data_IF_467778264160
#
_entry.id   IF_467778264160
#
_cell.length_a   1.000
_cell.length_b   1.000
_cell.length_c   1.000
_cell.angle_alpha   90.00
_cell.angle_beta   90.00
_cell.angle_gamma   90.00
#
_symmetry.space_group_name_H-M   'P 1'
#
loop_
_entity.id
_entity.type
_entity.pdbx_description
1 polymer ?
#
# COMPACT_ATOMS: atom_id res chain seq x y z
N UNK A 1 26.65 16.21 0.13
CA UNK A 1 26.17 17.41 -0.66
C UNK A 1 23.93 17.35 -0.22
N UNK A 2 23.51 18.45 0.07
CA UNK A 2 22.38 18.55 0.34
C UNK A 2 21.46 17.86 -0.84
N UNK A 3 20.20 17.06 -0.79
CA UNK A 3 19.40 16.76 -1.60
C UNK A 3 18.88 17.55 -2.08
N UNK A 4 18.96 17.71 -3.67
CA UNK A 4 18.57 19.24 -4.59
C UNK A 4 17.07 19.19 -3.73
N UNK A 5 16.14 18.61 -3.78
CA UNK A 5 14.78 18.62 -3.83
C UNK A 5 14.32 18.49 -2.91
N UNK A 6 15.33 18.55 -1.30
CA UNK A 6 14.70 18.64 -0.13
C UNK A 6 15.33 19.84 0.13
N UNK A 7 16.12 20.81 -0.15
CA UNK A 7 16.73 22.27 -0.15
C UNK A 7 15.56 22.81 -0.48
N UNK A 8 15.22 23.97 0.34
CA UNK A 8 13.99 24.89 0.99
C UNK A 8 14.12 25.63 -0.78
N UNK A 9 12.93 26.15 -1.05
CA UNK A 9 12.84 26.68 -2.88
C UNK A 9 11.61 27.88 -2.95
N UNK A 10 12.09 28.61 -1.64
CA UNK A 10 11.05 29.91 -1.52
C UNK A 10 10.84 30.51 -3.04
N UNK A 11 11.18 30.42 -4.19
CA UNK A 11 10.76 31.16 -5.17
C UNK A 11 9.86 30.02 -5.94
N UNK A 12 9.29 28.84 -5.91
CA UNK A 12 8.86 28.14 -6.46
C UNK A 12 7.66 27.79 -6.06
N UNK A 13 6.64 28.44 -5.87
CA UNK A 13 5.37 28.66 -5.56
C UNK A 13 4.41 28.41 -6.81
N UNK A 14 5.06 28.57 -8.31
CA UNK A 14 4.23 28.24 -9.30
C UNK A 14 4.88 27.30 -9.77
N UNK A 15 4.24 26.20 -10.43
CA UNK A 15 4.39 25.33 -11.01
C UNK A 15 5.49 25.22 -12.57
N UNK A 16 4.86 26.38 -13.46
CA UNK A 16 5.62 26.44 -14.41
C UNK A 16 6.60 27.30 -14.59
N UNK A 17 7.25 27.20 -15.22
CA UNK A 17 7.75 26.69 -16.18
C UNK A 17 8.15 24.64 -15.52
N UNK A 18 7.59 23.70 -15.93
CA UNK A 18 8.03 22.58 -15.44
C UNK A 18 9.58 22.35 -15.79
N UNK A 19 10.32 21.96 -14.59
CA UNK A 19 12.01 21.50 -14.39
C UNK A 19 12.15 19.95 -14.17
N UNK A 20 11.22 18.93 -13.83
CA UNK A 20 11.08 17.39 -13.29
C UNK A 20 10.01 17.26 -14.71
N UNK A 21 10.51 17.09 -15.77
CA UNK A 21 9.38 16.26 -16.77
C UNK A 21 9.01 14.42 -16.83
N UNK A 22 9.87 13.83 -15.99
CA UNK A 22 9.72 12.76 -15.85
C UNK A 22 8.91 12.68 -14.25
N UNK A 23 9.01 13.78 -13.18
CA UNK A 23 8.12 13.46 -12.23
C UNK A 23 6.25 14.05 -12.64
N UNK A 24 6.52 14.94 -13.58
CA UNK A 24 5.36 15.02 -13.93
C UNK A 24 4.81 14.45 -14.86
N UNK A 25 5.34 13.63 -15.80
CA UNK A 25 4.30 12.00 -16.33
C UNK A 25 3.79 11.21 -15.26
N UNK A 26 4.98 11.16 -13.88
CA UNK A 26 4.26 10.05 -13.07
C UNK A 26 2.56 10.56 -13.01
N UNK A 27 2.74 12.09 -12.40
CA UNK A 27 1.67 12.83 -11.82
C UNK A 27 0.46 12.65 -13.20
N UNK A 28 1.03 12.73 -13.85
CA UNK A 28 -0.16 13.36 -15.40
C UNK A 28 -0.94 11.44 -15.23
N UNK A 29 0.02 10.64 -15.16
CA UNK A 29 -0.35 9.07 -15.00
C UNK A 29 -1.37 8.76 -14.06
N UNK A 30 -0.57 9.13 -12.55
CA UNK A 30 -2.06 9.09 -11.40
C UNK A 30 -3.25 9.66 -11.83
N UNK A 31 -3.40 11.19 -12.42
CA UNK A 31 -4.16 11.93 -12.67
C UNK A 31 -5.18 11.66 -13.64
N UNK A 32 -4.52 10.32 -14.47
CA UNK A 32 -5.80 10.11 -15.76
C UNK A 32 -6.06 8.62 -14.89
N UNK A 33 -5.54 8.14 -13.89
CA UNK A 33 -6.13 6.53 -13.51
C UNK A 33 -7.27 7.18 -12.35
N UNK A 34 -7.70 8.58 -12.00
CA UNK A 34 -8.47 9.04 -10.91
C UNK A 34 -9.71 7.72 -11.48
N UNK A 35 -10.58 7.43 -9.87
CA UNK A 35 -11.85 6.79 -10.26
C UNK A 35 -12.33 7.06 -9.09
N UNK A 36 -13.57 6.59 -8.11
CA UNK A 36 -14.14 6.89 -7.27
C UNK A 36 -15.13 5.75 -6.64
N UNK A 37 -15.09 5.74 -5.19
CA UNK A 37 -15.14 4.49 -4.39
C UNK A 37 -17.23 3.98 -4.65
N UNK A 38 -17.93 5.23 -5.70
CA UNK A 38 -19.05 4.77 -6.17
C UNK A 38 -19.30 4.16 -7.42
N UNK A 39 -18.12 4.22 -8.21
CA UNK A 39 -17.91 3.34 -9.54
C UNK A 39 -17.84 2.20 -8.93
N UNK A 40 -17.76 1.21 -7.86
CA UNK A 40 -17.80 -0.28 -7.41
C UNK A 40 -19.24 -1.01 -7.34
N UNK A 41 -19.33 -1.76 -8.29
CA UNK A 41 -20.67 -2.38 -7.73
C UNK A 41 -20.75 -3.82 -6.90
N UNK A 42 -21.23 -3.48 -5.99
CA UNK A 42 -21.16 -4.78 -4.63
C UNK A 42 -22.28 -5.58 -4.83
N UNK A 43 -23.60 -5.18 -5.38
CA UNK A 43 -24.76 -6.60 -5.48
C UNK A 43 -24.18 -8.09 -5.02
N UNK A 44 -23.10 -8.36 -6.21
CA UNK A 44 -23.18 -9.42 -6.54
C UNK A 44 -22.55 -9.74 -5.41
N UNK A 45 -21.51 -9.33 -4.89
CA UNK A 45 -20.85 -9.66 -3.81
C UNK A 45 -21.30 -10.56 -2.28
N UNK A 46 -22.91 -9.78 -2.06
CA UNK A 46 -23.18 -10.46 -1.21
C UNK A 46 -23.68 -11.63 -1.21
N UNK A 47 -24.37 -12.11 -2.42
CA UNK A 47 -24.49 -13.25 -2.83
C UNK A 47 -23.27 -14.30 -2.65
N UNK A 48 -22.20 -14.34 -3.13
CA UNK A 48 -20.65 -14.47 -3.04
C UNK A 48 -20.33 -14.93 -1.93
N UNK A 49 -20.10 -13.97 -0.47
CA UNK A 49 -19.94 -13.68 0.53
C UNK A 49 -21.06 -14.96 1.10
N UNK A 50 -22.19 -14.82 1.29
CA UNK A 50 -22.83 -15.83 1.70
C UNK A 50 -22.66 -17.67 1.47
N UNK A 51 -22.12 -17.48 0.16
CA UNK A 51 -21.86 -19.08 -0.29
C UNK A 51 -20.47 -18.86 0.06
N UNK A 52 -19.41 -18.29 0.38
CA UNK A 52 -18.17 -18.88 0.85
C UNK A 52 -18.19 -19.66 2.19
N UNK A 53 -16.53 -20.34 2.33
CA UNK A 53 -16.38 -21.11 3.11
C UNK A 53 -15.87 -20.22 4.71
N UNK A 54 -16.29 -20.56 5.54
CA UNK A 54 -15.91 -19.70 6.87
C UNK A 54 -14.76 -19.87 6.89
N UNK A 55 -13.65 -20.51 6.32
CA UNK A 55 -11.80 -19.92 6.05
C UNK A 55 -11.76 -18.78 4.95
N UNK A 56 -12.70 -18.64 4.05
CA UNK A 56 -12.57 -17.73 3.22
C UNK A 56 -12.92 -16.54 3.72
N UNK A 57 -14.01 -16.36 3.84
CA UNK A 57 -14.85 -15.36 5.04
C UNK A 57 -13.42 -14.60 6.16
N UNK A 58 -13.13 -15.85 7.10
CA UNK A 58 -12.31 -15.41 8.11
C UNK A 58 -10.85 -14.75 7.14
N UNK A 59 -10.24 -15.46 6.09
CA UNK A 59 -9.23 -14.74 5.19
C UNK A 59 -9.58 -13.36 4.77
N UNK A 60 -10.66 -13.07 4.14
CA UNK A 60 -10.73 -11.56 3.37
C UNK A 60 -11.26 -11.07 4.83
N UNK A 61 -11.58 -11.49 5.37
CA UNK A 61 -12.55 -10.05 6.63
C UNK A 61 -10.69 -9.74 7.50
N UNK A 62 -9.75 -10.53 7.61
CA UNK A 62 -8.24 -10.19 8.45
C UNK A 62 -7.46 -9.34 7.09
N UNK A 63 -7.97 -10.07 5.93
CA UNK A 63 -7.12 -9.13 4.79
C UNK A 63 -7.52 -7.13 4.32
N UNK A 64 -9.17 -7.24 4.71
CA UNK A 64 -9.67 -6.13 4.78
C UNK A 64 -8.81 -5.48 6.26
N UNK A 65 -9.41 -5.81 7.50
CA UNK A 65 -9.17 -5.18 8.31
C UNK A 65 -7.08 -4.79 8.69
N UNK A 66 -6.48 -5.21 7.47
CA UNK A 66 -4.89 -4.98 7.49
C UNK A 66 -4.98 -3.94 6.61
N UNK A 67 -5.61 -3.84 5.60
CA UNK A 67 -5.58 -2.90 4.37
C UNK A 67 -6.37 -1.49 5.17
N UNK A 68 -7.30 -1.35 5.71
CA UNK A 68 -7.96 -0.42 6.43
C UNK A 68 -7.38 0.27 7.45
N UNK A 69 -6.36 -0.31 7.98
CA UNK A 69 -5.74 0.34 8.86
C UNK A 69 -4.27 1.11 8.71
N UNK A 70 -3.86 0.12 6.97
CA UNK A 70 -2.63 0.20 6.66
C UNK A 70 -2.36 1.58 5.93
N UNK A 71 -3.55 1.63 4.87
CA UNK A 71 -3.90 3.46 4.62
C UNK A 71 -3.50 4.69 5.19
N UNK A 72 -4.45 4.27 6.62
CA UNK A 72 -4.00 5.38 6.76
C UNK A 72 -2.58 6.08 7.87
N UNK A 73 -1.93 4.73 7.88
CA UNK A 73 -0.21 4.91 8.31
C UNK A 73 0.38 5.35 7.15
N UNK A 74 0.12 5.11 5.65
CA UNK A 74 1.01 5.51 4.41
C UNK A 74 0.42 6.94 4.54
N UNK A 75 -1.15 7.42 4.31
CA UNK A 75 -1.56 8.56 4.63
C UNK A 75 -1.06 9.77 5.71
N UNK A 76 -0.38 9.39 6.63
CA UNK A 76 -0.01 10.45 7.17
C UNK A 76 1.17 10.45 7.39
N UNK A 77 2.05 9.65 6.60
CA UNK A 77 3.29 9.71 6.23
C UNK A 77 3.50 10.86 5.46
N UNK A 78 2.68 10.44 4.03
CA UNK A 78 2.63 11.46 3.19
C UNK A 78 2.25 12.58 3.54
N UNK A 79 0.85 12.84 4.41
CA UNK A 79 1.07 14.48 4.34
C UNK A 79 1.56 15.11 5.92
N UNK A 80 2.17 14.58 6.86
CA UNK A 80 3.14 15.12 7.76
C UNK A 80 4.70 15.22 7.15
N UNK A 81 4.95 14.23 6.21
CA UNK A 81 6.80 13.94 5.84
C UNK A 81 6.88 14.43 4.96
N UNK A 82 6.86 13.61 3.64
CA UNK A 82 7.08 13.89 2.40
C UNK A 82 6.81 14.39 1.57
N UNK A 83 5.58 15.05 1.52
CA UNK A 83 4.50 16.23 1.06
C UNK A 83 5.70 17.72 1.76
N UNK A 84 5.63 17.61 2.74
CA UNK A 84 6.69 18.85 3.80
C UNK A 84 7.65 18.68 3.51
N UNK A 85 8.22 17.81 2.95
CA UNK A 85 10.20 17.97 2.67
C UNK A 85 10.47 18.03 1.23
N UNK A 86 9.45 17.43 0.67
CA UNK A 86 9.96 17.67 -0.98
C UNK A 86 9.66 18.84 -1.21
N UNK A 87 10.26 19.70 -2.02
CA UNK A 87 10.10 21.08 -1.96
C UNK A 87 9.49 21.46 -3.86
N UNK A 88 10.32 19.73 -4.38
CA UNK A 88 9.52 20.18 -5.69
C UNK A 88 8.34 20.16 -6.37
N UNK A 89 7.76 20.79 -6.81
CA UNK A 89 6.18 21.09 -7.30
C UNK A 89 5.86 20.00 -8.15
N UNK A 90 5.90 19.14 -8.95
CA UNK A 90 5.85 18.26 -9.57
C UNK A 90 6.11 17.48 -8.70
N UNK A 91 6.41 16.76 -7.70
CA UNK A 91 6.61 15.53 -6.28
C UNK A 91 5.54 16.03 -5.67
N UNK A 92 5.20 17.17 -5.43
CA UNK A 92 4.20 17.71 -4.04
C UNK A 92 2.92 17.47 -5.08
N UNK A 93 2.92 17.93 -6.37
CA UNK A 93 1.41 17.58 -7.10
C UNK A 93 1.32 15.80 -7.32
N UNK A 94 2.35 14.86 -7.43
CA UNK A 94 1.83 13.69 -7.19
C UNK A 94 1.78 13.36 -5.79
N UNK A 95 2.68 13.70 -4.92
CA UNK A 95 1.73 13.40 -3.50
C UNK A 95 0.77 13.68 -3.12
N UNK A 96 0.14 15.23 -3.48
CA UNK A 96 -1.23 16.19 -3.28
C UNK A 96 -2.34 14.91 -3.58
N UNK A 97 -2.07 14.08 -4.96
CA UNK A 97 -3.03 13.33 -5.91
C UNK A 97 -2.50 11.79 -4.96
N UNK A 98 -1.36 11.30 -4.34
CA UNK A 98 -1.77 10.24 -3.92
C UNK A 98 -2.37 10.08 -2.22
N UNK A 99 -2.26 10.91 -1.82
CA UNK A 99 -3.20 11.54 -0.99
C UNK A 99 -4.19 11.02 -0.92
N UNK A 100 -5.03 11.88 -1.87
CA UNK A 100 -6.51 11.81 -2.43
C UNK A 100 -6.83 10.64 -2.88
N UNK A 101 -5.91 9.85 -3.10
CA UNK A 101 -5.97 7.69 -3.47
C UNK A 101 -6.25 7.65 -2.14
N UNK A 102 -5.19 7.59 -1.94
CA UNK A 102 -5.45 6.67 -0.56
C UNK A 102 -6.59 6.96 0.54
N UNK A 103 -6.97 8.53 1.08
CA UNK A 103 -8.41 8.21 1.04
C UNK A 103 -9.59 7.61 0.22
N UNK A 104 -9.34 7.69 -1.06
CA UNK A 104 -10.34 6.62 -1.53
C UNK A 104 -10.17 5.20 -0.86
N UNK A 105 -8.95 4.54 -1.14
CA UNK A 105 -8.46 3.30 -0.67
C UNK A 105 -9.01 3.09 0.47
N UNK A 106 -8.69 3.76 1.68
CA UNK A 106 -9.46 3.46 2.67
C UNK A 106 -11.08 4.02 2.95
N UNK A 107 -11.72 4.60 2.27
CA UNK A 107 -13.37 4.43 2.36
C UNK A 107 -13.31 3.15 1.32
N UNK A 108 -13.06 2.47 0.23
CA UNK A 108 -13.59 1.67 -0.58
C UNK A 108 -13.40 0.07 0.26
N UNK A 109 -12.27 0.23 1.28
CA UNK A 109 -11.81 -1.01 2.48
C UNK A 109 -12.73 -0.80 3.47
N UNK A 110 -13.37 0.17 4.10
CA UNK A 110 -14.66 0.68 5.15
C UNK A 110 -15.43 0.25 4.17
N UNK A 111 -16.02 0.10 2.81
CA UNK A 111 -17.08 0.32 2.35
C UNK A 111 -17.41 -1.44 1.94
N UNK A 112 -16.42 -2.44 1.75
CA UNK A 112 -16.08 -3.16 1.81
C UNK A 112 -16.53 -4.23 2.86
N UNK A 113 -15.77 -4.01 4.10
CA UNK A 113 -16.00 -4.17 5.53
C UNK A 113 -17.74 -3.82 5.77
N UNK A 114 -18.05 -2.94 5.89
CA UNK A 114 -19.41 -2.58 5.86
C UNK A 114 -20.19 -3.50 5.34
N UNK A 115 -20.19 -3.76 3.95
CA UNK A 115 -21.03 -4.63 3.18
C UNK A 115 -21.05 -6.64 3.62
N UNK A 116 -19.68 -6.65 3.83
CA UNK A 116 -19.65 -7.68 4.70
C UNK A 116 -20.07 -7.98 5.65
N UNK A 117 -19.51 -7.41 6.45
CA UNK A 117 -19.71 -7.91 7.97
C UNK A 117 -20.87 -7.13 8.90
N UNK A 118 -22.00 -7.64 8.99
CA UNK A 118 -23.37 -7.24 9.83
C UNK A 118 -23.24 -7.23 11.06
N UNK A 119 -22.44 -7.88 11.79
CA UNK A 119 -22.51 -7.99 13.19
C UNK A 119 -21.15 -6.55 13.30
N UNK A 120 -21.85 -6.07 14.06
CA UNK A 120 -21.14 -4.57 14.47
C UNK A 120 -19.90 -4.57 15.90
N UNK A 121 -20.01 -5.86 16.71
CA UNK A 121 -18.67 -5.99 17.71
C UNK A 121 -18.05 -6.67 16.58
N UNK A 122 -17.85 -7.23 15.45
CA UNK A 122 -17.20 -7.81 14.70
C UNK A 122 -16.29 -6.76 13.54
N UNK A 123 -16.89 -5.57 13.23
CA UNK A 123 -16.86 -4.29 12.54
C UNK A 123 -15.73 -3.75 13.52
N UNK A 124 -15.78 -3.15 14.57
CA UNK A 124 -15.48 -2.37 15.12
C UNK A 124 -14.40 -3.60 15.86
N UNK A 125 -14.19 -4.68 16.22
CA UNK A 125 -12.47 -5.45 15.96
C UNK A 125 -12.11 -4.95 14.85
N UNK A 126 -12.73 -5.28 13.86
CA UNK A 126 -11.79 -5.23 12.43
C UNK A 126 -11.44 -3.76 11.92
N UNK A 127 -12.05 -2.63 12.54
CA UNK A 127 -11.59 -1.53 12.30
C UNK A 127 -10.54 -0.89 13.36
N UNK A 128 -10.01 -1.86 14.37
CA UNK A 128 -9.65 -1.18 15.22
C UNK A 128 -8.23 -2.63 14.98
N UNK A 129 -7.88 -2.97 13.77
CA UNK A 129 -6.94 -4.38 13.11
C UNK A 129 -5.38 -3.86 14.37
N UNK A 130 -5.07 -2.64 14.22
CA UNK A 130 -3.47 -2.75 15.13
C UNK A 130 -3.73 -2.92 16.40
N UNK A 131 -4.78 -2.89 17.01
CA UNK A 131 -4.94 -3.14 18.47
C UNK A 131 -4.98 -4.38 19.10
N UNK A 132 -5.54 -5.07 18.12
CA UNK A 132 -7.12 -5.91 17.99
C UNK A 132 -5.87 -7.73 17.31
N UNK A 133 -5.64 -7.13 16.63
CA UNK A 133 -4.91 -8.35 15.39
C UNK A 133 -3.49 -8.55 15.66
N UNK A 134 -2.34 -9.13 16.09
CA UNK A 134 -1.03 -9.09 16.42
C UNK A 134 0.09 -8.95 14.87
N UNK A 135 -1.08 -9.73 13.94
CA UNK A 135 0.09 -9.59 12.23
C UNK A 135 -0.29 -8.06 12.08
N UNK A 136 -1.40 -7.76 11.93
CA UNK A 136 -1.48 -6.53 11.20
C UNK A 136 -0.78 -5.04 12.06
N UNK A 137 -0.57 -5.49 14.01
CA UNK A 137 -0.04 -5.01 15.16
C UNK A 137 1.45 -4.85 14.22
N UNK A 138 2.13 -5.93 14.04
CA UNK A 138 3.58 -6.23 13.52
C UNK A 138 4.09 -5.15 12.61
N UNK A 139 3.12 -5.13 11.24
CA UNK A 139 3.48 -4.31 10.07
C UNK A 139 2.81 -2.88 10.79
N UNK A 140 2.16 -2.55 10.70
CA UNK A 140 1.80 -1.03 11.18
C UNK A 140 3.05 -0.65 12.26
N UNK A 141 3.56 -1.26 13.11
CA UNK A 141 5.03 -0.79 14.09
C UNK A 141 6.11 -0.76 13.35
N UNK A 142 6.33 -1.57 12.26
CA UNK A 142 7.67 -2.09 11.43
C UNK A 142 7.23 -0.22 10.28
N UNK A 143 6.02 0.01 9.62
CA UNK A 143 5.76 1.19 9.28
C UNK A 143 6.19 2.66 9.92
N UNK A 144 5.06 2.45 11.01
CA UNK A 144 5.38 3.57 11.67
C UNK A 144 7.14 3.95 12.56
N UNK A 145 7.96 2.94 12.66
CA UNK A 145 9.32 3.03 12.62
C UNK A 145 9.89 3.83 11.92
N UNK A 146 10.05 3.26 9.90
CA UNK A 146 10.05 3.93 9.49
C UNK A 146 9.86 5.12 9.09
N UNK A 147 8.84 5.48 9.38
CA UNK A 147 7.96 6.67 8.88
C UNK A 147 8.20 8.08 9.66
N UNK A 148 9.15 7.50 11.12
CA UNK A 148 9.69 8.60 11.94
C UNK A 148 11.04 9.49 11.63
N UNK A 149 10.70 10.51 11.15
CA UNK A 149 12.07 11.42 10.75
C UNK A 149 13.43 11.58 11.42
N UNK A 150 12.61 11.57 12.98
CA UNK A 150 14.17 11.28 13.98
C UNK A 150 14.59 9.85 14.06
N UNK A 151 13.93 8.78 13.25
CA UNK A 151 14.60 7.13 13.82
C UNK A 151 15.43 7.10 12.71
N UNK A 152 15.05 7.58 11.25
CA UNK A 152 15.45 7.26 9.70
C UNK A 152 15.66 8.19 8.77
N UNK A 153 16.44 8.41 8.34
CA UNK A 153 16.66 9.73 7.45
C UNK A 153 15.99 9.17 6.29
N UNK A 154 15.78 10.29 5.08
CA UNK A 154 14.64 10.29 4.03
C UNK A 154 14.87 9.54 3.00
N UNK A 155 16.26 8.88 2.78
CA UNK A 155 16.30 7.67 1.69
C UNK A 155 15.81 6.04 2.35
N UNK A 156 16.33 6.11 4.06
CA UNK A 156 15.43 4.73 4.65
C UNK A 156 14.09 4.89 4.54
N UNK A 157 13.92 6.26 4.53
CA UNK A 157 12.12 6.32 4.81
C UNK A 157 11.49 6.23 3.36
N UNK A 158 11.71 6.65 2.32
CA UNK A 158 11.88 5.87 0.91
C UNK A 158 11.79 4.79 0.78
N UNK A 159 12.78 4.07 0.76
CA UNK A 159 13.04 2.64 0.58
C UNK A 159 12.18 2.02 1.23
N UNK A 160 12.08 2.09 3.03
CA UNK A 160 10.98 1.55 3.35
C UNK A 160 9.48 1.86 2.95
N UNK A 161 8.99 3.01 2.79
CA UNK A 161 7.75 3.46 1.65
C UNK A 161 7.61 2.68 0.75
N UNK A 162 8.37 2.52 -0.15
CA UNK A 162 8.19 1.83 -1.18
C UNK A 162 8.35 0.14 -0.92
N UNK A 163 8.59 -0.43 -0.12
CA UNK A 163 8.89 -1.87 0.64
C UNK A 163 7.39 -2.02 1.72
N UNK A 164 6.34 -0.74 1.83
CA UNK A 164 5.36 -0.79 2.62
C UNK A 164 4.00 -1.07 1.37
N UNK A 165 4.28 -0.15 0.53
CA UNK A 165 3.03 -0.02 -0.85
C UNK A 165 3.53 -1.47 -2.16
N UNK A 166 4.99 -1.97 -2.03
CA UNK A 166 5.33 -2.85 -2.85
C UNK A 166 4.85 -3.97 -2.79
N UNK A 167 5.68 -4.32 -1.15
CA UNK A 167 5.51 -5.49 -0.60
C UNK A 167 4.91 -5.71 0.46
N UNK A 168 4.08 -5.45 1.21
CA UNK A 168 3.59 -5.56 2.57
C UNK A 168 1.65 -5.67 1.84
N UNK A 169 1.80 -5.04 0.81
CA UNK A 169 0.55 -5.21 0.09
C UNK A 169 0.52 -6.41 -0.80
N UNK A 170 1.44 -6.96 -1.36
CA UNK A 170 1.91 -8.27 -2.41
C UNK A 170 1.11 -9.76 -1.99
N UNK A 171 1.27 -9.74 -1.20
CA UNK A 171 0.70 -11.27 -0.70
C UNK A 171 -0.88 -11.29 -0.84
N UNK A 172 -1.83 -10.32 -0.10
CA UNK A 172 -2.95 -10.17 -0.35
C UNK A 172 -3.98 -9.40 -1.53
N UNK A 173 -2.95 -8.58 -2.39
CA UNK A 173 -3.24 -8.69 -3.70
C UNK A 173 -3.45 -9.71 -4.33
N UNK A 174 -2.49 -10.09 -4.50
CA UNK A 174 -2.37 -11.71 -5.15
C UNK A 174 -3.15 -12.82 -4.02
N UNK A 175 -3.69 -12.73 -3.21
CA UNK A 175 -4.61 -13.56 -2.71
C UNK A 175 -5.99 -13.42 -3.12
N UNK A 176 -6.36 -11.91 -3.75
CA UNK A 176 -7.88 -11.24 -4.10
C UNK A 176 -7.63 -11.58 -5.52
N UNK A 177 -6.49 -11.30 -6.57
CA UNK A 177 -6.27 -11.97 -7.54
C UNK A 177 -6.83 -13.21 -7.99
N UNK A 178 -6.24 -14.32 -6.87
CA UNK A 178 -6.65 -15.62 -6.83
C UNK A 178 -8.34 -15.82 -6.44
N UNK A 179 -9.20 -15.27 -6.03
CA UNK A 179 -10.32 -15.49 -6.16
C UNK A 179 -11.27 -15.02 -7.12
N UNK A 180 -10.47 -13.67 -7.81
CA UNK A 180 -11.17 -13.41 -9.32
C UNK A 180 -10.77 -14.37 -10.35
N UNK A 181 -9.71 -15.44 -9.58
CA UNK A 181 -9.61 -16.23 -10.97
C UNK A 181 -10.89 -17.41 -10.51
N UNK A 182 -10.87 -17.68 -9.46
CA UNK A 182 -12.33 -18.84 -8.93
C UNK A 182 -13.55 -17.97 -9.37
N UNK A 183 -13.31 -16.87 -10.08
CA UNK A 183 -14.84 -16.01 -10.35
C UNK A 183 -15.76 -16.21 -8.96
N UNK A 184 -15.01 -15.36 -7.80
CA UNK A 184 -15.52 -15.18 -6.33
C UNK A 184 -15.62 -13.75 -6.55
N UNK A 185 -16.48 -13.11 -5.80
CA UNK A 185 -16.05 -11.69 -5.02
C UNK A 185 -16.07 -10.41 -6.06
N UNK A 186 -16.78 -10.04 -7.41
CA UNK A 186 -16.22 -9.96 -8.34
C UNK A 186 -16.40 -7.90 -8.20
N UNK A 187 -17.24 -7.50 -6.88
CA UNK A 187 -16.76 -5.91 -6.51
C UNK A 187 -15.30 -5.48 -6.03
N UNK A 188 -15.17 -6.69 -4.59
CA UNK A 188 -13.40 -7.28 -4.43
C UNK A 188 -12.69 -6.83 -5.42
N UNK A 189 -13.08 -7.96 -6.13
CA UNK A 189 -11.41 -7.84 -7.08
C UNK A 189 -11.50 -6.82 -8.01
N UNK A 190 -13.04 -6.41 -8.46
CA UNK A 190 -12.54 -4.83 -9.01
C UNK A 190 -11.77 -3.78 -8.06
N UNK A 191 -12.12 -4.02 -7.22
CA UNK A 191 -11.52 -2.76 -6.32
C UNK A 191 -10.10 -2.88 -6.28
N UNK A 192 -9.81 -4.38 -5.85
CA UNK A 192 -8.48 -4.60 -5.68
C UNK A 192 -7.52 -4.21 -7.03
N UNK A 193 -7.93 -4.51 -8.63
CA UNK A 193 -7.46 -3.92 -9.95
C UNK A 193 -6.99 -2.61 -9.50
N UNK A 194 -8.05 -1.67 -9.19
CA UNK A 194 -7.84 -0.34 -9.22
C UNK A 194 -6.99 0.12 -8.28
N UNK A 195 -6.93 -0.25 -6.64
CA UNK A 195 -5.80 -0.36 -5.87
C UNK A 195 -4.56 -0.34 -6.22
N UNK A 196 -4.63 -1.79 -6.75
CA UNK A 196 -3.44 -2.31 -7.22
C UNK A 196 -2.52 -1.91 -8.11
N UNK A 197 -2.93 -1.26 -8.93
CA UNK A 197 -2.32 -0.45 -9.91
C UNK A 197 -2.13 0.89 -9.40
N UNK A 198 -2.57 1.01 -8.45
CA UNK A 198 -2.54 2.80 -8.06
C UNK A 198 -1.02 2.33 -7.32
N UNK A 199 -0.85 1.61 -6.15
CA UNK A 199 0.19 0.86 -5.37
C UNK A 199 1.24 0.47 -6.09
N UNK A 200 0.81 0.04 -7.27
CA UNK A 200 2.35 -0.10 -8.56
C UNK A 200 2.74 0.84 -8.56
N UNK A 201 2.01 1.73 -8.94
CA UNK A 201 2.28 3.41 -9.80
C UNK A 201 2.73 4.33 -8.58
N UNK A 202 2.80 3.98 -7.27
CA UNK A 202 3.18 4.85 -5.62
C UNK A 202 4.63 3.78 -5.78
N UNK A 203 4.74 2.93 -5.87
CA UNK A 203 6.00 2.22 -5.61
C UNK A 203 6.63 2.87 -6.61
N UNK A 204 6.40 2.70 -7.64
CA UNK A 204 7.31 3.47 -9.21
C UNK A 204 7.83 4.57 -8.78
N UNK A 205 6.91 5.43 -7.98
CA UNK A 205 7.11 6.82 -8.30
C UNK A 205 8.48 7.17 -6.60
N UNK A 206 7.83 6.15 -6.09
CA UNK A 206 9.22 6.03 -4.97
C UNK A 206 10.29 5.51 -5.43
N UNK A 207 10.43 5.10 -6.30
CA UNK A 207 11.86 4.10 -6.84
C UNK A 207 12.33 5.70 -8.01
N UNK A 208 11.41 6.14 -8.09
CA UNK A 208 11.73 7.57 -9.32
C UNK A 208 12.44 8.47 -8.37
N UNK A 209 11.81 8.69 -7.42
CA UNK A 209 12.35 9.79 -6.17
C UNK A 209 13.54 9.32 -5.38
N UNK A 210 13.43 8.09 -5.69
CA UNK A 210 15.21 7.16 -4.74
C UNK A 210 16.53 7.33 -5.86
N UNK A 211 16.20 7.25 -6.56
CA UNK A 211 16.96 7.40 -8.36
C UNK A 211 17.93 8.91 -8.45
N UNK A 212 16.33 10.15 -7.90
CA UNK A 212 16.80 11.23 -8.01
C UNK A 212 17.93 11.56 -6.81
N UNK A 213 17.56 10.53 -5.81
CA UNK A 213 18.96 11.14 -4.51
C UNK A 213 20.63 10.91 -5.21
N UNK A 214 21.26 11.90 -4.62
CA UNK A 214 22.49 12.33 -4.84
C UNK A 214 23.19 11.22 -3.38
N UNK A 215 22.93 10.94 -2.17
CA UNK A 215 23.13 10.35 -1.75
C UNK A 215 22.50 8.96 -1.42
N UNK A 216 22.97 8.10 -1.99
CA UNK A 216 22.12 6.87 -2.01
C UNK A 216 22.54 5.79 -0.66
N UNK A 217 21.57 5.00 -0.57
CA UNK A 217 21.78 3.97 0.70
C UNK A 217 23.21 2.79 -0.07
N UNK A 218 24.20 2.37 1.41
CA UNK A 218 24.37 1.67 0.59
C UNK A 218 24.01 0.52 0.34
N UNK A 219 24.13 -0.25 -0.48
CA UNK A 219 23.40 -1.93 -1.11
C UNK A 219 22.87 -2.99 0.09
N UNK A 220 24.02 -3.03 0.85
CA UNK A 220 23.78 -3.53 2.05
C UNK A 220 22.36 -3.37 3.41
N UNK A 221 22.38 -1.96 3.34
CA UNK A 221 21.36 -1.68 3.67
C UNK A 221 20.06 -1.52 3.39
N UNK A 222 20.00 -1.43 2.16
CA UNK A 222 19.05 -1.28 1.02
C UNK A 222 18.26 -2.50 0.86
N UNK A 223 19.01 -3.72 0.92
CA UNK A 223 19.05 -5.55 1.25
C UNK A 223 18.08 -5.90 2.62
N UNK A 224 18.83 -4.91 3.55
CA UNK A 224 18.46 -5.07 4.79
C UNK A 224 16.91 -4.88 5.21
N UNK A 225 16.81 -3.38 4.62
CA UNK A 225 15.15 -3.11 5.11
C UNK A 225 14.20 -3.65 3.95
N UNK A 226 14.55 -4.03 2.57
CA UNK A 226 13.61 -4.92 1.81
C UNK A 226 13.15 -6.82 2.29
N UNK A 227 14.48 -7.27 3.24
CA UNK A 227 14.44 -8.86 3.20
C UNK A 227 13.72 -8.60 4.91
N UNK A 228 13.72 -7.36 5.53
CA UNK A 228 13.05 -7.35 6.73
C UNK A 228 11.52 -7.06 6.16
N UNK A 229 11.28 -6.68 5.53
CA UNK A 229 9.94 -6.29 4.71
C UNK A 229 9.47 -8.26 4.44
N UNK A 230 10.03 -8.41 2.86
CA UNK A 230 9.91 -10.12 2.59
C UNK A 230 9.72 -11.09 4.17
N UNK A 231 10.60 -10.61 4.87
CA UNK A 231 10.28 -11.77 6.27
C UNK A 231 9.09 -11.47 6.99
N UNK A 232 8.84 -10.36 7.44
CA UNK A 232 7.20 -10.26 7.85
C UNK A 232 5.93 -10.49 6.52
N UNK A 233 5.89 -10.05 5.63
CA UNK A 233 5.40 -10.78 4.75
C UNK A 233 4.81 -12.46 4.71
N UNK A 234 6.42 -12.85 4.61
CA UNK A 234 6.14 -14.26 4.42
C UNK A 234 5.13 -14.88 6.03
N UNK A 235 5.87 -14.55 6.64
CA UNK A 235 5.23 -14.85 8.27
C UNK A 235 3.54 -14.63 7.92
N UNK A 236 3.24 -13.21 7.52
CA UNK A 236 1.30 -12.76 6.95
C UNK A 236 1.24 -13.99 6.17
N UNK A 237 1.51 -14.39 5.21
CA UNK A 237 1.29 -15.26 4.40
C UNK A 237 0.66 -16.73 4.86
N UNK A 238 1.89 -17.02 5.30
CA UNK A 238 2.13 -18.42 5.76
C UNK A 238 1.66 -18.64 7.31
N UNK A 239 1.67 -18.20 8.50
CA UNK A 239 1.87 -18.02 9.75
C UNK A 239 0.64 -17.27 10.40
N UNK A 240 0.55 -16.15 10.19
CA UNK A 240 -0.55 -15.75 10.42
C UNK A 240 -1.97 -15.41 9.93
N UNK A 241 -2.08 -15.26 8.74
CA UNK A 241 -3.34 -15.50 8.02
C UNK A 241 -3.24 -16.50 6.53
N UNK A 242 -2.87 -17.34 7.12
CA UNK A 242 -2.16 -18.38 6.01
C UNK A 242 -3.14 -18.72 4.65
N UNK A 243 -2.28 -18.83 3.29
CA UNK A 243 -3.29 -18.40 2.12
C UNK A 243 -4.20 -19.82 1.29
N UNK A 244 -3.76 -21.07 2.55
CA UNK A 244 -4.66 -22.35 2.20
C UNK A 244 -5.93 -22.03 2.84
N UNK A 245 -6.03 -20.72 3.77
CA UNK A 245 -7.47 -20.74 3.73
C UNK A 245 -8.42 -20.72 2.94
N UNK A 246 -7.99 -20.18 1.20
CA UNK A 246 -8.66 -19.37 0.40
C UNK A 246 -7.56 -20.36 -1.26
N UNK A 247 -7.36 -22.35 -0.68
CA UNK A 247 -6.50 -23.05 -1.00
C UNK A 247 -5.54 -22.86 -2.06
N UNK A 248 -4.82 -21.60 -2.03
CA UNK A 248 -3.43 -21.22 -2.10
C UNK A 248 -2.56 -22.24 -1.87
N UNK A 249 -1.47 -22.28 -1.97
CA UNK A 249 0.23 -22.67 -1.94
C UNK A 249 1.04 -21.36 -1.03
N UNK A 250 0.96 -21.66 0.08
CA UNK A 250 2.01 -21.02 0.95
C UNK A 250 3.58 -20.91 0.57
N UNK A 251 4.45 -21.98 -0.10
CA UNK A 251 5.39 -21.88 -0.72
C UNK A 251 5.38 -20.94 -2.01
N UNK A 252 4.90 -21.57 -2.89
CA UNK A 252 4.32 -20.68 -3.89
C UNK A 252 4.20 -18.98 -4.15
N UNK A 253 3.46 -18.86 -2.61
CA UNK A 253 3.27 -17.26 -2.50
C UNK A 253 4.50 -16.56 -1.78
N UNK A 254 5.47 -17.04 -0.90
CA UNK A 254 6.32 -16.50 -0.33
C UNK A 254 7.32 -16.62 -1.76
N UNK A 255 7.73 -17.48 -2.57
CA UNK A 255 8.34 -17.03 -3.96
C UNK A 255 7.76 -15.73 -4.70
N UNK A 256 6.74 -15.65 -5.29
CA UNK A 256 6.32 -14.78 -5.38
C UNK A 256 6.23 -13.27 -4.44
N UNK A 257 6.09 -13.30 -3.31
CA UNK A 257 6.73 -12.36 -2.56
C UNK A 257 7.94 -12.10 -2.83
N UNK A 258 9.46 -12.95 -2.69
CA UNK A 258 10.67 -12.74 -3.34
C UNK A 258 10.65 -12.26 -5.05
N UNK A 259 10.01 -12.31 -5.54
CA UNK A 259 9.91 -11.93 -6.68
C UNK A 259 9.14 -10.53 -6.89
N UNK A 260 8.46 -9.64 -5.96
CA UNK A 260 8.18 -8.45 -5.72
C UNK A 260 9.28 -7.96 -5.51
N UNK A 261 10.22 -8.62 -4.44
CA UNK A 261 11.11 -8.18 -3.92
C UNK A 261 12.33 -7.67 -4.47
N UNK A 262 12.28 -8.96 -5.73
CA UNK A 262 13.63 -8.87 -6.68
C UNK A 262 13.31 -7.83 -7.44
N UNK A 263 12.24 -7.25 -7.81
CA UNK A 263 11.56 -6.31 -8.64
C UNK A 263 12.08 -5.23 -8.34
N UNK A 264 11.52 -4.94 -7.19
CA UNK A 264 11.88 -3.71 -6.02
C UNK A 264 13.68 -3.38 -6.07
N UNK A 265 14.44 -4.33 -6.13
CA UNK A 265 15.72 -3.93 -5.87
C UNK A 265 16.24 -3.65 -7.10
#
# INVERSE_FOLDING_TARGET
QPEPFLVENPNRFVLFPIQEHDVWQMYKKAEASFWTAEELDLAHDLKDWANLTDNERFFIKHVLAFFAASDGIVNENLAMNFSNEVQVPEARCFYGFQIAIENIHSEVYSLLIDTYIKDATEKDHLLRAIDTIPCVKKKAHWALKWCDPRVSSYPERLLAFAAVEGIFFSGSFCSIFWLKKRGLMPGLSFSNELISRDEGMHTDFACLMYSKLVNKLPESRVHEIVRDAVTIEHEFVRDSLPVELIGMNSGLMCQYIEFVADRLL
#
